data_IF_280190151081
#
_entry.id   IF_280190151081
#
_cell.length_a   1.000
_cell.length_b   1.000
_cell.length_c   1.000
_cell.angle_alpha   90.00
_cell.angle_beta   90.00
_cell.angle_gamma   90.00
#
_symmetry.space_group_name_H-M   'P 1'
#
loop_
_entity.id
_entity.type
_entity.pdbx_description
1 polymer ?
#
# COMPACT_ATOMS: atom_id res chain seq x y z
N UNK A 1 10.22 10.76 -21.89
CA UNK A 1 9.85 11.76 -20.66
C UNK A 1 10.73 11.42 -19.42
N UNK A 2 10.53 13.18 -19.16
CA UNK A 2 11.31 12.93 -17.59
C UNK A 2 10.38 12.29 -16.80
N UNK A 3 11.07 11.69 -15.73
CA UNK A 3 11.01 10.76 -14.37
C UNK A 3 9.57 11.11 -13.39
N UNK A 4 10.32 12.52 -13.57
CA UNK A 4 9.12 13.43 -12.35
C UNK A 4 7.54 13.80 -12.99
N UNK A 5 7.43 13.68 -14.68
CA UNK A 5 6.40 13.90 -15.27
C UNK A 5 5.38 12.65 -15.10
N UNK A 6 6.34 11.62 -15.17
CA UNK A 6 5.59 10.26 -15.13
C UNK A 6 5.33 9.66 -13.95
N UNK A 7 5.51 10.08 -12.77
CA UNK A 7 5.14 10.13 -11.66
C UNK A 7 4.01 10.96 -11.35
N UNK A 8 4.23 12.22 -12.03
CA UNK A 8 3.19 13.23 -11.91
C UNK A 8 1.43 12.23 -12.51
N UNK A 9 1.99 11.92 -13.67
CA UNK A 9 1.12 11.46 -14.61
C UNK A 9 0.33 10.25 -14.04
N UNK A 10 1.18 9.14 -13.17
CA UNK A 10 0.86 8.13 -12.65
C UNK A 10 -0.39 8.60 -11.33
N UNK A 11 0.27 10.04 -10.55
CA UNK A 11 -0.65 9.88 -9.44
C UNK A 11 -2.38 10.69 -10.05
N UNK A 12 -2.36 11.56 -11.26
CA UNK A 12 -3.47 11.76 -11.97
C UNK A 12 -4.27 10.64 -12.33
N UNK A 13 -3.43 9.51 -12.75
CA UNK A 13 -4.63 8.42 -12.68
C UNK A 13 -5.14 7.87 -11.84
N UNK A 14 -3.98 7.76 -10.68
CA UNK A 14 -4.85 7.02 -9.55
C UNK A 14 -5.90 7.53 -8.64
N UNK A 15 -5.88 9.20 -8.83
CA UNK A 15 -6.47 10.33 -8.27
C UNK A 15 -8.30 9.98 -9.56
N UNK A 16 -7.56 9.87 -10.82
CA UNK A 16 -9.09 9.31 -11.74
C UNK A 16 -9.97 8.12 -11.51
N UNK A 17 -8.97 7.05 -10.90
CA UNK A 17 -9.20 5.39 -10.94
C UNK A 17 -10.48 6.14 -9.52
N UNK A 18 -9.72 6.36 -8.25
CA UNK A 18 -10.55 6.57 -7.26
C UNK A 18 -11.98 7.22 -7.53
N UNK A 19 -11.89 8.57 -8.31
CA UNK A 19 -13.13 9.00 -8.65
C UNK A 19 -13.87 7.73 -9.13
N UNK A 20 -13.69 7.41 -10.47
CA UNK A 20 -14.10 5.84 -11.11
C UNK A 20 -15.30 5.24 -9.98
N UNK A 21 -13.93 4.60 -9.33
CA UNK A 21 -14.46 3.90 -8.09
C UNK A 21 -15.99 4.26 -7.32
N UNK A 22 -16.02 5.56 -6.74
CA UNK A 22 -16.74 6.34 -5.92
C UNK A 22 -17.67 6.40 -6.97
N UNK A 23 -18.04 6.45 -8.23
CA UNK A 23 -18.95 6.52 -8.84
C UNK A 23 -19.75 4.84 -9.45
N UNK A 24 -18.56 4.09 -9.67
CA UNK A 24 -18.96 2.52 -10.07
C UNK A 24 -19.98 2.45 -8.67
N UNK A 25 -19.35 2.51 -7.26
CA UNK A 25 -19.56 2.00 -6.15
C UNK A 25 -21.63 2.44 -5.87
N UNK A 26 -22.02 3.90 -6.16
CA UNK A 26 -22.53 4.85 -6.30
C UNK A 26 -23.97 4.08 -7.01
N UNK A 27 -23.51 3.97 -8.30
CA UNK A 27 -24.20 3.08 -9.32
C UNK A 27 -24.40 1.52 -8.85
N UNK A 28 -23.73 0.67 -8.12
CA UNK A 28 -23.64 -0.27 -8.18
C UNK A 28 -23.24 -1.32 -9.73
N UNK A 29 -22.44 -0.76 -10.52
CA UNK A 29 -21.79 -1.09 -11.98
C UNK A 29 -20.71 -1.50 -11.53
N UNK A 30 -20.41 -2.84 -11.38
CA UNK A 30 -18.57 -3.64 -11.07
C UNK A 30 -18.22 -3.23 -11.69
N UNK A 31 -18.53 -3.59 -13.37
CA UNK A 31 -17.72 -3.66 -15.17
C UNK A 31 -17.11 -2.87 -14.90
N UNK A 32 -17.67 -1.59 -14.53
CA UNK A 32 -17.07 0.02 -14.74
C UNK A 32 -15.61 -0.32 -14.55
N UNK A 33 -15.75 -0.11 -12.83
CA UNK A 33 -14.46 -0.46 -11.86
C UNK A 33 -13.36 -1.62 -12.57
N UNK A 34 -13.68 -2.51 -13.11
CA UNK A 34 -13.02 -3.91 -13.66
C UNK A 34 -12.08 -3.05 -14.94
N UNK A 35 -13.43 -2.66 -15.68
CA UNK A 35 -12.65 -1.94 -17.23
C UNK A 35 -11.46 -0.48 -16.72
N UNK A 36 -11.98 0.27 -15.61
CA UNK A 36 -11.42 1.23 -15.45
C UNK A 36 -9.49 0.94 -14.80
N UNK A 37 -10.22 0.15 -14.33
CA UNK A 37 -8.41 -0.54 -13.83
C UNK A 37 -7.69 -0.82 -14.59
N UNK A 38 -8.21 -1.96 -15.58
CA UNK A 38 -7.16 -2.47 -16.57
C UNK A 38 -7.17 -1.57 -17.71
N UNK A 39 -7.62 -0.21 -17.78
CA UNK A 39 -7.34 0.91 -18.71
C UNK A 39 -5.92 1.48 -18.03
N UNK A 40 -6.33 1.45 -16.73
CA UNK A 40 -5.38 2.68 -15.96
C UNK A 40 -4.47 1.50 -15.81
N UNK A 41 -3.95 0.82 -15.40
CA UNK A 41 -3.07 -0.20 -15.80
C UNK A 41 -2.26 -0.08 -17.16
N UNK A 42 -3.20 -0.37 -18.13
CA UNK A 42 -2.40 -0.16 -19.46
C UNK A 42 -1.67 1.07 -19.82
N UNK A 43 -2.72 2.51 -19.29
CA UNK A 43 -2.11 3.56 -19.39
C UNK A 43 -1.14 3.61 -18.95
N UNK A 44 -1.07 3.37 -17.39
CA UNK A 44 0.46 3.31 -16.60
C UNK A 44 1.78 2.83 -17.32
N UNK A 45 1.18 1.96 -18.37
CA UNK A 45 2.09 0.61 -18.21
C UNK A 45 2.34 1.03 -19.92
N UNK A 46 2.11 1.99 -20.71
CA UNK A 46 2.81 2.76 -21.98
C UNK A 46 3.26 3.72 -21.40
N UNK A 47 2.87 4.38 -20.38
CA UNK A 47 3.63 5.42 -20.03
C UNK A 47 4.84 5.40 -19.83
N UNK A 48 5.38 4.20 -18.83
CA UNK A 48 6.59 3.49 -18.40
C UNK A 48 7.57 3.34 -19.49
N UNK A 49 7.07 3.09 -20.34
CA UNK A 49 7.49 2.70 -21.52
C UNK A 49 8.43 4.19 -22.41
N UNK A 50 7.72 5.06 -22.41
CA UNK A 50 8.13 6.79 -22.80
C UNK A 50 9.26 7.09 -21.47
N UNK A 51 9.42 6.76 -20.51
CA UNK A 51 10.98 7.32 -19.38
C UNK A 51 12.18 7.17 -20.33
N UNK A 52 12.39 8.36 -19.91
CA UNK A 52 14.01 8.21 -20.48
C UNK A 52 14.85 7.87 -18.85
N UNK A 53 15.84 6.66 -18.93
CA UNK A 53 16.47 6.53 -17.85
C UNK A 53 17.26 7.34 -17.22
N UNK A 54 17.11 8.58 -16.35
CA UNK A 54 18.29 9.33 -15.40
C UNK A 54 18.63 8.25 -14.74
N UNK A 55 20.56 8.51 -14.85
CA UNK A 55 21.59 8.18 -14.09
C UNK A 55 21.02 8.15 -12.66
N UNK A 56 21.19 7.01 -11.84
CA UNK A 56 20.59 6.72 -10.29
C UNK A 56 21.83 6.68 -9.91
N UNK A 57 21.77 7.64 -9.43
CA UNK A 57 23.13 7.63 -8.06
C UNK A 57 22.70 7.01 -6.74
N UNK A 58 24.00 6.33 -6.37
CA UNK A 58 23.74 5.32 -5.25
C UNK A 58 23.18 5.64 -4.30
N UNK A 59 23.35 7.55 -4.18
CA UNK A 59 22.26 7.91 -2.86
C UNK A 59 20.64 8.16 -2.79
N UNK A 60 19.93 7.92 -4.29
CA UNK A 60 19.14 8.92 -4.37
C UNK A 60 18.46 6.85 -3.76
N UNK A 61 19.12 5.77 -4.11
CA UNK A 61 18.41 4.57 -3.91
C UNK A 61 18.54 4.36 -2.26
N UNK A 62 18.93 4.85 -1.24
CA UNK A 62 19.35 4.98 -0.02
C UNK A 62 18.22 5.97 0.60
N UNK A 63 17.83 7.32 -0.04
CA UNK A 63 16.61 7.82 0.01
C UNK A 63 15.79 7.27 0.11
N UNK A 64 15.43 6.87 -1.25
CA UNK A 64 14.06 6.16 -1.81
C UNK A 64 13.99 4.87 -0.64
N UNK A 65 14.80 3.97 -0.42
CA UNK A 65 14.52 2.84 0.82
C UNK A 65 13.88 3.41 1.96
N UNK A 66 14.71 4.54 2.40
CA UNK A 66 14.89 4.72 3.64
C UNK A 66 13.14 5.52 3.99
N UNK A 67 12.77 6.19 2.97
CA UNK A 67 11.23 7.63 2.72
C UNK A 67 10.55 5.67 2.59
N UNK A 68 10.47 5.00 1.84
CA UNK A 68 9.69 3.66 0.98
C UNK A 68 9.41 2.64 2.71
N UNK A 69 10.45 2.73 3.58
CA UNK A 69 10.29 2.19 4.91
C UNK A 69 9.74 2.89 6.30
N UNK A 70 9.68 4.24 5.53
CA UNK A 70 9.01 5.01 6.82
C UNK A 70 7.17 5.33 6.01
N UNK A 71 7.07 5.21 4.68
CA UNK A 71 5.76 5.41 4.17
C UNK A 71 4.97 3.83 4.51
N UNK A 72 5.53 2.86 4.56
CA UNK A 72 4.85 1.28 5.03
C UNK A 72 4.57 1.48 6.58
N UNK A 73 5.36 2.15 7.60
CA UNK A 73 5.12 2.33 8.87
C UNK A 73 3.98 2.97 9.15
N UNK A 74 3.91 4.34 8.16
CA UNK A 74 3.03 5.06 8.14
C UNK A 74 1.54 4.48 7.91
N UNK A 75 1.18 3.72 6.39
CA UNK A 75 0.02 3.08 6.15
C UNK A 75 0.29 2.07 7.09
N UNK A 76 0.90 1.22 7.72
CA UNK A 76 0.79 0.12 8.50
C UNK A 76 -0.32 0.30 9.73
N UNK A 77 0.10 1.77 10.24
CA UNK A 77 -0.44 2.09 11.55
C UNK A 77 -1.85 2.57 11.25
N UNK A 78 -1.97 3.52 10.07
CA UNK A 78 -3.34 3.72 9.39
C UNK A 78 -4.37 2.97 9.01
N UNK A 79 -3.97 1.92 8.49
CA UNK A 79 -4.61 0.58 8.31
C UNK A 79 -4.85 -0.64 9.47
N UNK A 80 -3.84 -0.14 10.52
CA UNK A 80 -4.56 -0.89 11.95
C UNK A 80 -5.46 0.19 12.49
N UNK A 81 -5.16 0.98 12.30
CA UNK A 81 -6.43 1.84 13.29
C UNK A 81 -7.95 1.78 12.14
N UNK A 82 -7.71 1.46 11.06
CA UNK A 82 -8.63 1.33 10.26
C UNK A 82 -9.18 -0.27 10.43
N UNK A 83 -8.71 -0.97 10.77
CA UNK A 83 -8.92 -2.24 11.02
C UNK A 83 -9.53 -2.64 12.23
N UNK A 84 -8.96 -1.73 13.50
CA UNK A 84 -9.68 -2.22 14.79
C UNK A 84 -10.98 -1.39 14.61
N UNK A 85 -10.84 -0.19 14.33
CA UNK A 85 -12.19 0.50 14.04
C UNK A 85 -13.29 -0.52 13.54
N UNK A 86 -13.06 -1.23 12.57
CA UNK A 86 -13.79 -2.51 11.96
C UNK A 86 -14.57 -3.18 12.10
N UNK A 87 -13.04 -3.44 13.48
CA UNK A 87 -13.44 -4.70 14.48
C UNK A 87 -14.64 -4.42 15.50
N UNK A 88 -14.70 -2.98 16.26
CA UNK A 88 -15.13 -2.71 17.06
C UNK A 88 -16.48 -2.27 16.71
N UNK A 89 -16.44 -1.68 15.72
CA UNK A 89 -18.23 -1.79 14.67
C UNK A 89 -18.58 -3.13 14.55
N UNK A 90 -17.85 -4.35 14.76
CA UNK A 90 -18.59 -5.41 14.40
C UNK A 90 -19.14 -6.27 15.47
N UNK A 91 -18.04 -5.67 16.72
CA UNK A 91 -18.33 -5.89 17.90
C UNK A 91 -19.70 -5.57 18.36
N UNK A 92 -19.69 -4.10 17.86
CA UNK A 92 -21.18 -3.15 18.50
C UNK A 92 -22.76 -3.82 18.13
N UNK A 93 -22.82 -5.51 17.64
CA UNK A 93 -23.62 -5.81 17.29
C UNK A 93 -24.67 -5.38 15.97
N UNK A 94 -26.03 -5.30 16.58
CA UNK A 94 -27.19 -4.48 15.77
C UNK A 94 -27.48 -3.22 15.97
N UNK A 95 -26.35 -2.27 16.53
CA UNK A 95 -26.35 -1.33 16.37
C UNK A 95 -25.90 -1.16 15.07
N UNK A 96 -25.04 -1.17 14.16
CA UNK A 96 -24.55 -0.79 12.80
C UNK A 96 -25.51 -1.49 11.53
N UNK A 97 -26.56 -2.79 11.84
CA UNK A 97 -27.52 -3.28 11.06
C UNK A 97 -26.47 -4.15 10.38
N UNK A 98 -27.45 -5.06 8.98
CA UNK A 98 -26.55 -5.88 8.71
C UNK A 98 -24.94 -5.83 7.47
N UNK A 99 -24.64 -4.77 7.34
CA UNK A 99 -23.65 -4.25 6.70
C UNK A 99 -21.94 -4.97 7.96
N UNK A 100 -22.29 -4.35 8.89
CA UNK A 100 -21.41 -4.94 10.18
C UNK A 100 -20.51 -6.10 9.88
N UNK A 101 -21.16 -7.48 9.35
CA UNK A 101 -20.62 -8.59 9.52
C UNK A 101 -19.92 -8.90 8.28
N UNK A 102 -20.06 -7.95 6.95
CA UNK A 102 -19.35 -8.14 6.03
C UNK A 102 -17.92 -7.41 6.40
N UNK A 103 -18.19 -5.74 6.97
CA UNK A 103 -16.79 -5.03 7.38
C UNK A 103 -16.10 -5.67 8.66
N UNK A 104 -17.08 -6.48 9.03
CA UNK A 104 -15.98 -7.34 10.49
C UNK A 104 -15.24 -8.56 9.80
N UNK A 105 -15.43 -9.01 9.08
CA UNK A 105 -14.47 -10.22 7.84
C UNK A 105 -13.42 -9.65 7.17
N UNK A 106 -13.43 -8.19 6.93
CA UNK A 106 -13.07 -7.49 6.13
C UNK A 106 -12.04 -7.15 6.83
N UNK A 107 -12.14 -6.58 7.67
CA UNK A 107 -11.32 -5.81 9.10
C UNK A 107 -10.57 -6.63 9.68
N UNK A 108 -11.34 -7.91 9.67
CA UNK A 108 -10.50 -9.28 10.89
C UNK A 108 -8.89 -9.50 9.37
N UNK A 109 -9.37 -9.71 8.34
CA UNK A 109 -8.71 -9.97 7.69
C UNK A 109 -7.26 -9.10 7.06
N UNK A 110 -8.26 -7.89 7.29
CA UNK A 110 -6.62 -6.73 6.97
C UNK A 110 -6.13 -6.97 8.33
N UNK A 111 -6.67 -7.07 9.59
CA UNK A 111 -5.75 -7.10 10.76
C UNK A 111 -4.97 -8.08 11.07
N UNK A 112 -5.10 -9.56 10.24
CA UNK A 112 -4.64 -10.40 10.44
C UNK A 112 -3.75 -10.00 9.30
N UNK A 113 -3.35 -9.45 8.06
CA UNK A 113 -2.62 -9.28 7.06
C UNK A 113 -1.28 -8.25 7.83
N UNK A 114 -1.75 -7.16 8.51
CA UNK A 114 -1.16 -6.34 9.02
C UNK A 114 0.16 -6.69 10.61
N UNK A 115 -0.42 -7.53 11.28
CA UNK A 115 0.31 -8.44 12.13
C UNK A 115 1.19 -9.47 11.05
N UNK A 116 0.74 -10.08 10.56
CA UNK A 116 2.04 -11.08 9.45
C UNK A 116 2.86 -10.43 9.07
N UNK A 117 2.24 -8.93 8.53
CA UNK A 117 3.46 -8.21 7.85
C UNK A 117 4.62 -7.83 9.05
N UNK A 118 3.93 -7.40 10.28
CA UNK A 118 5.00 -7.14 11.43
C UNK A 118 5.73 -8.45 12.22
N UNK A 119 5.10 -9.78 11.82
CA UNK A 119 5.67 -10.70 12.09
C UNK A 119 6.79 -10.94 10.97
N UNK A 120 7.19 -10.79 9.76
CA UNK A 120 7.61 -10.96 8.93
C UNK A 120 8.82 -10.10 9.42
N UNK A 121 8.44 -8.53 9.55
CA UNK A 121 9.50 -7.72 9.81
C UNK A 121 10.22 -7.94 10.82
N UNK A 122 9.80 -8.17 12.04
CA UNK A 122 10.82 -8.32 13.10
C UNK A 122 11.66 -10.03 13.27
N UNK A 123 11.06 -10.98 12.10
CA UNK A 123 11.60 -12.28 11.78
C UNK A 123 13.05 -11.65 11.03
N UNK A 124 12.54 -10.44 9.88
CA UNK A 124 13.61 -10.11 9.13
C UNK A 124 14.92 -9.92 9.64
N UNK A 125 14.22 -8.87 10.98
CA UNK A 125 15.65 -7.67 11.85
C UNK A 125 16.05 -8.76 12.21
N UNK A 126 15.49 -9.53 13.09
CA UNK A 126 16.31 -10.83 14.28
C UNK A 126 17.11 -11.81 13.36
N UNK A 127 16.89 -11.79 12.01
CA UNK A 127 17.45 -12.36 10.95
C UNK A 127 18.53 -12.16 10.43
N UNK A 128 18.74 -10.90 10.33
CA UNK A 128 19.51 -9.58 9.43
C UNK A 128 20.40 -9.74 10.73
N UNK A 129 20.35 -9.29 12.11
CA UNK A 129 20.81 -8.70 13.14
C UNK A 129 21.55 -10.03 13.42
N UNK A 130 21.85 -11.53 13.60
CA UNK A 130 22.01 -12.30 14.03
C UNK A 130 22.95 -13.18 12.78
N UNK A 131 22.79 -12.93 11.67
CA UNK A 131 24.02 -13.33 10.41
C UNK A 131 25.14 -12.18 10.17
N UNK A 132 24.60 -10.69 10.38
CA UNK A 132 25.15 -9.89 9.85
C UNK A 132 25.88 -8.85 11.19
N UNK A 133 24.57 -8.86 11.92
CA UNK A 133 24.98 -7.71 13.38
C UNK A 133 25.85 -8.07 14.47
N UNK A 134 26.61 -9.21 13.93
CA UNK A 134 27.62 -9.93 14.92
C UNK A 134 29.23 -9.63 14.55
N UNK A 135 29.81 -8.65 13.93
CA UNK A 135 31.11 -8.19 13.07
C UNK A 135 30.74 -6.67 13.29
N UNK A 136 30.51 -6.13 14.58
CA UNK A 136 30.30 -4.48 14.53
C UNK A 136 31.30 -3.93 15.78
N UNK A 137 32.42 -4.85 16.16
CA UNK A 137 33.08 -4.66 17.18
C UNK A 137 34.39 -4.42 17.30
N UNK A 138 34.95 -4.70 15.60
CA UNK A 138 36.23 -4.92 15.32
C UNK A 138 36.16 -4.43 13.71
N UNK A 139 36.45 -2.93 13.25
CA UNK A 139 37.13 -2.35 12.64
C UNK A 139 36.86 -0.80 12.11
N UNK A 140 38.00 0.10 12.47
CA UNK A 140 38.45 1.46 13.20
C UNK A 140 37.67 2.49 11.81
#
# INVERSE_FOLDING_TARGET
MKQYTYFLLLGVIAILEVGIFFWSVENLEPLVMTGAVIIGVLAAWISRQMVDDVITDERSHLITEKASLRTLQVMGITLFSYALGGVVISLGGDTFGPFSYQIARFSFLLMFIVFLMIIVYILFISWYERKFGAGGEDEE
#
